data_IF_391810587632
#
_entry.id   IF_391810587632
#
_cell.length_a   1.000
_cell.length_b   1.000
_cell.length_c   1.000
_cell.angle_alpha   90.00
_cell.angle_beta   90.00
_cell.angle_gamma   90.00
#
_symmetry.space_group_name_H-M   'P 1'
#
loop_
_entity.id
_entity.type
_entity.pdbx_description
1 polymer ?
#
# COMPACT_ATOMS: atom_id res chain seq x y z
N UNK A 1 5.07 1.13 -19.20
CA UNK A 1 5.19 0.22 -17.91
C UNK A 1 3.79 0.59 -17.40
N UNK A 2 3.28 -0.52 -16.93
CA UNK A 2 1.88 -0.08 -15.71
C UNK A 2 2.42 0.42 -14.83
N UNK A 3 1.87 1.70 -14.76
CA UNK A 3 1.66 2.43 -13.72
C UNK A 3 1.51 2.19 -11.97
N UNK A 4 2.19 1.66 -11.41
CA UNK A 4 2.47 1.34 -10.14
C UNK A 4 2.85 2.87 -8.91
N UNK A 5 1.08 2.56 -8.20
CA UNK A 5 1.14 3.86 -7.41
C UNK A 5 1.65 2.82 -5.98
N UNK A 6 2.17 3.15 -4.88
CA UNK A 6 2.42 2.49 -3.82
C UNK A 6 1.94 4.14 -2.24
N UNK A 7 1.23 3.21 -1.54
CA UNK A 7 0.71 4.22 -0.59
C UNK A 7 1.22 4.17 0.30
N UNK A 8 1.49 5.17 1.03
CA UNK A 8 2.70 4.41 2.69
C UNK A 8 1.59 5.54 4.00
N UNK A 9 1.63 4.41 4.95
CA UNK A 9 1.19 5.50 5.96
C UNK A 9 1.68 6.28 6.68
N UNK A 10 0.83 7.36 7.10
CA UNK A 10 1.77 8.42 7.65
C UNK A 10 1.85 8.03 8.91
N UNK A 11 3.38 8.56 9.24
CA UNK A 11 4.14 8.19 10.75
C UNK A 11 4.17 7.50 11.11
N UNK A 12 4.56 5.66 10.52
CA UNK A 12 4.72 4.41 10.33
C UNK A 12 6.49 4.69 10.89
N UNK A 13 6.11 3.72 12.86
CA UNK A 13 7.41 4.17 13.84
C UNK A 13 8.04 3.07 13.56
N UNK A 14 7.87 2.38 12.79
CA UNK A 14 8.91 1.03 12.29
C UNK A 14 9.13 1.14 10.44
N UNK A 15 10.24 1.74 10.58
CA UNK A 15 11.03 1.79 9.29
C UNK A 15 11.33 0.76 8.66
N UNK A 16 11.16 0.34 7.34
CA UNK A 16 11.06 -1.43 6.92
C UNK A 16 11.69 -0.92 5.28
N UNK A 17 12.00 -1.87 4.58
CA UNK A 17 12.39 -1.91 3.14
C UNK A 17 10.86 -2.03 2.31
N UNK A 18 10.71 -1.06 1.35
CA UNK A 18 9.50 -1.29 0.64
C UNK A 18 9.58 -1.04 -1.18
N UNK A 19 10.40 -1.34 -1.45
CA UNK A 19 11.06 -1.97 -2.71
C UNK A 19 11.22 -3.29 -3.28
N UNK A 20 10.79 -4.25 -1.99
CA UNK A 20 10.76 -5.90 -2.53
C UNK A 20 8.88 -6.15 -2.22
N UNK A 21 9.17 -7.19 -2.95
CA UNK A 21 7.16 -7.51 -2.84
C UNK A 21 7.15 -8.66 -1.56
N UNK A 22 8.24 -8.85 -0.84
CA UNK A 22 7.75 -8.87 0.53
C UNK A 22 7.96 -8.29 1.32
N UNK A 23 7.35 -7.51 1.66
CA UNK A 23 7.40 -6.47 2.33
C UNK A 23 6.51 -6.66 3.78
N UNK A 24 7.12 -6.51 5.24
CA UNK A 24 6.57 -6.90 6.31
C UNK A 24 5.61 -6.50 6.57
N UNK A 25 5.07 -5.44 6.50
CA UNK A 25 3.78 -4.54 6.66
C UNK A 25 2.69 -5.28 6.31
N UNK A 26 2.74 -6.24 4.81
CA UNK A 26 2.30 -7.13 4.57
C UNK A 26 0.89 -6.19 3.91
N UNK A 27 1.52 -5.58 2.79
CA UNK A 27 0.69 -4.73 1.90
C UNK A 27 -0.21 -5.68 0.76
N UNK A 28 -1.59 -4.46 0.63
CA UNK A 28 -2.49 -4.76 -0.55
C UNK A 28 -2.56 -4.53 -1.29
N UNK A 29 -2.68 -5.21 -2.46
CA UNK A 29 -2.40 -4.76 -3.89
C UNK A 29 -3.45 -4.78 -4.67
N UNK A 30 -4.16 -3.80 -5.25
CA UNK A 30 -5.39 -3.57 -6.05
C UNK A 30 -5.49 -3.12 -7.46
N UNK A 31 -5.83 -3.99 -8.14
CA UNK A 31 -5.75 -3.12 -9.88
C UNK A 31 -6.72 -2.37 -10.52
N UNK A 32 -6.20 -1.23 -10.75
CA UNK A 32 -6.62 0.43 -10.84
C UNK A 32 -6.40 0.03 -13.00
N UNK A 33 -7.95 -0.22 -13.50
CA UNK A 33 -8.11 0.50 -14.90
C UNK A 33 -8.41 1.79 -15.22
N UNK A 34 -7.70 2.25 -16.13
CA UNK A 34 -8.15 3.39 -16.73
C UNK A 34 -9.33 3.15 -18.08
N UNK A 35 -10.04 4.32 -18.43
CA UNK A 35 -11.22 4.29 -19.22
C UNK A 35 -11.06 3.89 -20.61
N UNK A 36 -9.68 3.22 -21.10
CA UNK A 36 -9.05 3.11 -22.08
C UNK A 36 -8.48 1.25 -21.87
N UNK A 37 -8.87 1.26 -20.96
CA UNK A 37 -8.28 -0.45 -20.46
C UNK A 37 -7.23 -0.87 -20.09
N UNK A 38 -6.04 0.30 -19.55
CA UNK A 38 -4.89 -0.31 -19.30
C UNK A 38 -5.04 -0.34 -17.82
N UNK A 39 -4.18 -0.85 -17.12
CA UNK A 39 -3.64 -1.73 -15.97
C UNK A 39 -3.31 -1.12 -15.48
N UNK A 40 -3.18 -0.27 -14.26
CA UNK A 40 -2.40 0.04 -12.84
C UNK A 40 -2.21 -0.67 -11.79
N UNK A 41 -1.24 -0.55 -11.00
CA UNK A 41 -1.87 -1.23 -9.89
C UNK A 41 -1.68 -0.42 -8.44
N UNK A 42 -2.23 -0.37 -7.52
CA UNK A 42 -1.95 0.58 -6.40
C UNK A 42 -1.81 -0.58 -5.06
N UNK A 43 -0.29 -0.12 -4.31
CA UNK A 43 -0.03 -1.43 -3.50
C UNK A 43 -0.03 0.04 -2.02
N UNK A 44 -0.93 -0.49 -0.78
CA UNK A 44 -1.33 0.36 -0.07
C UNK A 44 -0.57 -0.26 1.14
N UNK A 45 0.67 -0.03 1.55
CA UNK A 45 1.39 -0.49 2.55
C UNK A 45 0.47 -0.23 4.18
N UNK A 46 0.42 -1.31 5.48
CA UNK A 46 -0.21 -0.83 6.27
C UNK A 46 0.91 -0.98 7.44
N UNK A 47 0.74 -0.13 8.38
CA UNK A 47 1.45 0.95 9.73
C UNK A 47 1.84 -1.05 9.97
N UNK A 48 3.46 -0.83 10.85
CA UNK A 48 3.92 -1.75 11.52
C UNK A 48 4.00 -1.47 12.85
N UNK A 49 3.53 -0.24 13.43
CA UNK A 49 3.55 0.14 15.07
C UNK A 49 2.22 -0.26 15.31
N UNK A 50 0.89 -0.90 14.81
CA UNK A 50 0.09 -2.09 15.41
C UNK A 50 -1.11 -0.70 15.47
N UNK A 51 -0.70 0.16 15.37
CA UNK A 51 -2.22 1.58 15.65
C UNK A 51 -3.59 1.39 14.66
N UNK A 52 -3.13 0.68 13.33
CA UNK A 52 -4.44 0.30 12.65
C UNK A 52 -5.36 -0.99 13.96
N UNK A 53 -5.19 -0.81 14.63
CA UNK A 53 -6.22 -1.71 15.52
C UNK A 53 -6.90 -0.36 16.02
N UNK A 54 -6.50 0.47 16.26
CA UNK A 54 -7.22 1.56 16.84
C UNK A 54 -7.68 3.10 16.02
N UNK A 55 -7.50 2.54 14.53
CA UNK A 55 -7.49 3.83 13.65
C UNK A 55 -9.16 3.41 12.98
N UNK A 56 -9.62 4.26 12.71
CA UNK A 56 -11.11 3.69 11.95
C UNK A 56 -10.73 3.33 10.46
N UNK A 57 -11.11 2.34 9.61
CA UNK A 57 -11.14 1.95 8.42
C UNK A 57 -12.05 3.21 7.38
N UNK A 58 -10.70 3.54 6.76
CA UNK A 58 -10.70 4.95 6.06
C UNK A 58 -11.53 4.06 4.78
N UNK A 59 -12.88 3.46 4.28
CA UNK A 59 -13.15 3.58 3.27
C UNK A 59 -13.51 4.41 2.05
#
# INVERSE_FOLDING_TARGET
MPQTVHVYPNNDLIEHGTDGGDCPCGPTSEPVFDADGACGWVITHHSLDGREANEPEVV
#
